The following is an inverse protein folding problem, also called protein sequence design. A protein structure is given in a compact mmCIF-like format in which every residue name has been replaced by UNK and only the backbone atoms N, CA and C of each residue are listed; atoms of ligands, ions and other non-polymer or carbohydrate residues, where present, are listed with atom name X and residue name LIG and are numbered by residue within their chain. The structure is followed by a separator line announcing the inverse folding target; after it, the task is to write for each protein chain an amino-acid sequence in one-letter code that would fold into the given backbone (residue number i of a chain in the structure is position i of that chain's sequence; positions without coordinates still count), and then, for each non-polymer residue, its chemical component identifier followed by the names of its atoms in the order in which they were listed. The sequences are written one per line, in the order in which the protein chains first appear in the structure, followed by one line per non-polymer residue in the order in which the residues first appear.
data_IF_545475515961
#
_entry.id   IF_545475515961
#
_cell.length_a   1.000
_cell.length_b   1.000
_cell.length_c   1.000
_cell.angle_alpha   90.00
_cell.angle_beta   90.00
_cell.angle_gamma   90.00
#
_symmetry.space_group_name_H-M   'P 1'
#
loop_
_entity.id
_entity.type
_entity.pdbx_description
1 polymer ?
#
# COMPACT_ATOMS: atom_id res chain seq x y z
N UNK A 1 -7.95 9.74 7.99
CA UNK A 1 -6.95 8.78 7.51
C UNK A 1 -7.15 8.35 9.08
N UNK A 2 -7.47 6.44 9.36
CA UNK A 2 -6.93 5.64 10.39
C UNK A 2 -5.77 4.85 10.35
N UNK A 3 -5.27 5.04 11.63
CA UNK A 3 -3.86 4.42 11.54
C UNK A 3 -3.95 3.36 12.68
N UNK A 4 -3.57 1.94 12.47
CA UNK A 4 -4.19 0.57 12.98
C UNK A 4 -2.77 0.17 13.63
N UNK A 5 -2.42 0.22 14.59
CA UNK A 5 -1.30 -0.98 14.56
C UNK A 5 -1.69 -2.21 15.17
N UNK A 6 -0.55 -3.49 15.08
CA UNK A 6 -1.24 -4.72 14.88
C UNK A 6 -2.11 -5.32 14.46
N UNK A 7 -2.47 -5.01 12.71
CA UNK A 7 -3.72 -4.53 12.14
C UNK A 7 -4.10 -5.72 11.52
N UNK A 8 -2.84 -6.91 11.46
CA UNK A 8 -2.87 -8.03 11.29
C UNK A 8 -2.18 -9.54 12.27
N UNK A 9 -2.19 -10.31 12.37
CA UNK A 9 -1.67 -11.61 12.46
C UNK A 9 -0.33 -11.54 12.19
N UNK A 10 0.34 -11.43 13.29
CA UNK A 10 2.34 -11.92 13.02
C UNK A 10 2.21 -13.10 12.38
N UNK A 11 1.57 -14.48 12.10
CA UNK A 11 1.29 -15.42 11.13
C UNK A 11 1.10 -15.15 9.63
N UNK A 12 0.13 -13.95 9.67
CA UNK A 12 -0.23 -13.81 8.49
C UNK A 12 1.09 -12.62 7.65
N UNK A 13 1.30 -11.78 8.60
CA UNK A 13 2.69 -10.76 8.19
C UNK A 13 3.76 -11.69 7.53
N UNK A 14 3.96 -12.64 8.56
CA UNK A 14 5.30 -13.42 8.14
C UNK A 14 5.14 -14.41 7.08
N UNK A 15 3.63 -14.88 6.83
CA UNK A 15 3.25 -15.33 5.32
C UNK A 15 3.77 -14.90 4.37
N UNK A 16 2.77 -13.29 4.15
CA UNK A 16 2.93 -12.33 3.06
C UNK A 16 4.34 -11.85 2.41
N UNK A 17 5.11 -11.71 4.12
CA UNK A 17 6.71 -11.55 3.51
C UNK A 17 7.40 -12.39 2.83
N UNK A 18 6.84 -13.69 3.32
CA UNK A 18 7.82 -14.76 2.76
C UNK A 18 7.20 -14.97 0.99
N UNK A 19 6.12 -14.94 0.63
CA UNK A 19 5.76 -15.04 -0.45
C UNK A 19 5.84 -13.63 -1.12
N UNK A 20 6.10 -12.67 -0.61
CA UNK A 20 6.87 -11.33 -1.97
C UNK A 20 8.20 -11.91 -1.89
N UNK A 21 8.52 -12.51 -0.64
CA UNK A 21 10.40 -12.70 -1.13
C UNK A 21 10.40 -13.92 -2.01
N UNK A 22 9.87 -14.86 -2.41
CA UNK A 22 9.36 -16.13 -3.00
C UNK A 22 9.01 -15.19 -4.74
N UNK A 23 8.08 -14.60 -4.66
CA UNK A 23 7.94 -13.97 -6.15
C UNK A 23 9.07 -12.84 -6.88
N UNK A 24 9.78 -12.78 -5.89
CA UNK A 24 10.96 -12.03 -5.98
C UNK A 24 11.88 -12.79 -6.46
N UNK A 25 12.23 -13.84 -5.98
CA UNK A 25 13.17 -14.72 -6.28
C UNK A 25 12.87 -15.28 -7.75
N UNK A 26 11.92 -15.86 -8.21
CA UNK A 26 11.20 -16.84 -9.24
C UNK A 26 11.17 -15.80 -10.14
N UNK A 27 10.92 -14.25 -10.02
CA UNK A 27 11.10 -13.69 -11.63
C UNK A 27 9.28 -14.21 -11.72
N UNK A 28 8.49 -14.68 -11.14
CA UNK A 28 7.20 -14.77 -11.51
C UNK A 28 6.48 -14.06 -11.13
N UNK A 29 6.36 -12.95 -11.42
CA UNK A 29 5.15 -11.81 -11.05
C UNK A 29 3.92 -12.69 -11.99
N UNK A 30 2.71 -13.30 -10.97
CA UNK A 30 1.28 -14.06 -11.79
C UNK A 30 0.62 -13.16 -11.67
N UNK A 31 0.22 -12.31 -12.90
CA UNK A 31 -1.05 -11.53 -12.73
C UNK A 31 -1.35 -10.36 -13.60
N UNK A 32 -2.14 -9.62 -13.12
CA UNK A 32 -2.57 -8.51 -13.75
C UNK A 32 -1.02 -7.42 -13.64
N UNK A 33 -0.30 -6.55 -14.04
CA UNK A 33 0.49 -5.50 -14.09
C UNK A 33 -0.35 -4.54 -13.75
N UNK A 34 -0.40 -3.98 -12.21
CA UNK A 34 -1.27 -3.20 -12.05
C UNK A 34 -0.16 -1.65 -12.43
N UNK A 35 -0.87 -0.88 -13.39
CA UNK A 35 0.13 0.12 -13.98
C UNK A 35 -0.51 1.26 -13.12
N UNK A 36 0.74 2.05 -12.60
CA UNK A 36 0.47 3.18 -11.75
C UNK A 36 0.11 4.26 -12.67
N UNK A 37 -1.22 5.22 -12.25
CA UNK A 37 -1.76 5.96 -12.98
C UNK A 37 -0.21 7.01 -13.20
N UNK A 38 -0.27 7.56 -14.42
CA UNK A 38 1.33 8.50 -14.95
C UNK A 38 1.70 9.36 -14.45
N UNK A 39 0.61 10.02 -13.75
CA UNK A 39 0.28 11.58 -13.51
C UNK A 39 1.09 10.73 -11.57
N UNK A 40 0.80 9.76 -10.94
CA UNK A 40 0.95 9.49 -9.74
C UNK A 40 3.11 9.17 -9.95
N UNK A 41 3.30 9.06 -10.68
CA UNK A 41 5.14 8.69 -10.83
C UNK A 41 5.42 9.66 -11.81
N UNK A 42 5.02 10.76 -12.21
CA UNK A 42 5.79 11.55 -12.87
C UNK A 42 6.86 12.52 -12.12
N UNK A 43 7.96 12.18 -12.94
CA UNK A 43 9.07 12.60 -12.64
C UNK A 43 10.08 11.85 -11.29
N UNK A 44 9.28 10.62 -11.30
CA UNK A 44 9.99 9.73 -10.01
C UNK A 44 10.46 8.34 -10.70
N UNK A 45 12.14 8.60 -10.26
CA UNK A 45 13.05 7.58 -11.22
C UNK A 45 12.81 6.03 -11.23
N UNK A 46 12.23 5.10 -10.17
CA UNK A 46 12.04 4.52 -9.96
C UNK A 46 10.65 3.71 -9.84
N UNK A 47 10.49 2.77 -10.60
CA UNK A 47 8.41 2.26 -10.47
C UNK A 47 8.80 0.74 -8.71
N UNK A 48 7.44 0.81 -8.37
CA UNK A 48 7.11 -0.09 -7.62
C UNK A 48 6.79 -1.32 -8.24
N UNK A 49 7.18 -2.14 -8.03
CA UNK A 49 6.69 -3.79 -8.32
C UNK A 49 5.43 -4.11 -7.57
N UNK A 50 4.32 -4.21 -8.45
CA UNK A 50 2.96 -4.53 -7.70
C UNK A 50 2.44 -5.73 -8.96
N UNK A 51 1.75 -6.62 -7.54
CA UNK A 51 1.42 -8.04 -8.08
C UNK A 51 0.02 -7.96 -7.55
N UNK A 52 -0.59 -8.57 -7.93
CA UNK A 52 -1.78 -8.78 -8.06
C UNK A 52 -2.45 -10.17 -6.79
N UNK A 53 -2.93 -10.16 -6.03
CA UNK A 53 -2.92 -11.55 -4.88
C UNK A 53 -3.91 -12.02 -5.89
N UNK A 54 -3.53 -13.34 -6.42
CA UNK A 54 -4.40 -14.31 -7.60
C UNK A 54 -5.15 -15.39 -6.38
N UNK A 55 -4.37 -15.84 -5.33
CA UNK A 55 -4.69 -17.11 -4.44
C UNK A 55 -5.76 -16.46 -3.50
N UNK A 56 -7.12 -17.48 -4.20
CA UNK A 56 -8.39 -16.67 -3.23
C UNK A 56 -8.22 -17.15 -2.18
N UNK A 57 -7.35 -17.97 -1.48
CA UNK A 57 -7.32 -18.42 -0.06
C UNK A 57 -6.90 -16.85 0.55
N UNK A 58 -5.66 -17.03 0.34
CA UNK A 58 -4.48 -15.73 0.59
C UNK A 58 -5.60 -14.34 1.02
N UNK A 59 -6.26 -14.13 -0.23
CA UNK A 59 -7.09 -13.25 -0.58
C UNK A 59 -7.66 -13.19 0.75
N UNK A 60 -8.86 -13.66 0.92
CA UNK A 60 -9.95 -13.89 1.87
C UNK A 60 -9.05 -13.95 3.22
N UNK A 61 -8.11 -14.35 3.84
CA UNK A 61 -7.18 -14.55 4.98
C UNK A 61 -6.99 -13.41 5.25
N UNK A 62 -6.37 -12.24 4.31
CA UNK A 62 -5.90 -10.73 4.44
C UNK A 62 -7.06 -9.98 4.15
N UNK A 63 -7.95 -10.07 4.06
CA UNK A 63 -9.69 -9.41 4.35
C UNK A 63 -10.16 -9.70 5.28
N UNK A 64 -10.34 -10.87 5.56
CA UNK A 64 -11.12 -11.20 6.81
C UNK A 64 -10.36 -10.60 8.24
N UNK A 65 -8.90 -10.70 8.06
CA UNK A 65 -8.51 -10.19 9.06
C UNK A 65 -8.37 -8.33 9.55
N UNK A 66 -8.52 -8.34 8.15
CA UNK A 66 -8.85 -6.51 8.55
C UNK A 66 -9.92 -5.53 8.12
N UNK A 67 -10.98 -6.63 7.81
CA UNK A 67 -12.84 -6.62 7.71
C UNK A 67 -12.82 -5.53 8.31
N UNK A 68 -13.02 -5.49 9.73
CA UNK A 68 -12.89 -4.78 11.01
C UNK A 68 -13.06 -3.29 11.03
N UNK A 69 -11.81 -2.69 10.31
CA UNK A 69 -11.43 -1.56 9.98
C UNK A 69 -11.54 -0.92 8.91
N UNK A 70 -11.97 -1.72 7.70
CA UNK A 70 -12.30 -0.68 6.36
C UNK A 70 -13.87 -0.89 6.40
N UNK A 71 -14.36 0.19 5.50
CA UNK A 71 -15.99 -0.42 5.30
C UNK A 71 -16.20 -1.56 4.04
N UNK A 72 -17.45 -2.05 4.62
CA UNK A 72 -17.67 -3.32 3.96
C UNK A 72 -17.76 -3.04 2.57
N UNK A 73 -17.23 -3.75 1.79
CA UNK A 73 -17.28 -4.30 0.44
C UNK A 73 -16.96 -5.09 -0.53
N UNK A 74 -18.09 -5.45 -1.26
CA UNK A 74 -18.02 -7.01 -1.37
C UNK A 74 -17.08 -6.85 -2.85
N UNK A 75 -16.76 -5.64 -3.53
CA UNK A 75 -15.08 -6.18 -4.10
C UNK A 75 -14.13 -5.56 -3.65
N UNK A 76 -13.23 -6.28 -3.41
CA UNK A 76 -12.16 -6.19 -2.72
C UNK A 76 -10.92 -6.61 -3.78
N UNK A 77 -9.79 -5.69 -4.00
CA UNK A 77 -8.76 -6.08 -4.64
C UNK A 77 -7.54 -6.04 -3.28
N UNK A 78 -6.60 -6.79 -3.76
CA UNK A 78 -5.52 -7.11 -2.60
C UNK A 78 -4.21 -7.38 -3.72
N UNK A 79 -3.13 -6.18 -3.45
CA UNK A 79 -2.00 -6.36 -3.54
C UNK A 79 -0.90 -6.52 -3.25
N UNK A 80 0.09 -7.16 -3.58
CA UNK A 80 1.34 -7.09 -3.26
C UNK A 80 2.43 -5.87 -3.37
N UNK A 81 3.33 -4.88 -3.36
CA UNK A 81 4.14 -4.01 -3.79
C UNK A 81 5.37 -4.77 -2.95
N UNK A 82 6.23 -4.03 -4.20
CA UNK A 82 7.92 -4.10 -3.45
C UNK A 82 8.32 -2.88 -4.19
N UNK A 83 8.92 -1.87 -2.86
CA UNK A 83 8.80 -0.42 -3.36
C UNK A 83 10.49 -0.34 -3.11
N UNK A 84 10.91 -0.80 -4.36
CA UNK A 84 12.93 0.04 -5.03
C UNK A 84 13.25 1.20 -4.12
N UNK A 85 14.63 1.32 -4.34
CA UNK A 85 14.93 2.72 -3.77
C UNK A 85 14.50 3.78 -4.94
N UNK A 86 14.55 4.77 -4.54
CA UNK A 86 13.97 6.05 -5.25
C UNK A 86 12.58 5.65 -5.88
N UNK A 87 11.91 4.60 -5.35
CA UNK A 87 10.20 4.65 -5.61
C UNK A 87 9.68 5.62 -4.49
N UNK A 88 8.62 6.27 -5.15
CA UNK A 88 8.18 7.49 -4.43
C UNK A 88 6.59 7.47 -5.32
N UNK A 89 5.33 8.40 -4.68
CA UNK A 89 4.15 8.37 -5.13
C UNK A 89 3.70 10.08 -4.59
N UNK A 90 3.45 10.63 -5.61
CA UNK A 90 3.16 12.11 -5.99
C UNK A 90 1.47 11.98 -4.65
N UNK A 91 1.13 13.28 -4.73
CA UNK A 91 -0.28 13.61 -4.20
C UNK A 91 -1.11 12.83 -4.93
N UNK A 92 -2.20 12.66 -4.48
CA UNK A 92 -3.72 11.78 -4.69
C UNK A 92 -4.38 11.75 -3.50
N UNK A 93 -5.60 10.84 -3.85
CA UNK A 93 -6.81 10.39 -2.89
C UNK A 93 -7.32 9.33 -3.18
N UNK A 94 -6.56 8.52 -4.25
CA UNK A 94 -7.66 7.41 -4.36
C UNK A 94 -9.53 7.79 -5.02
N UNK A 95 -9.33 8.37 -5.01
CA UNK A 95 -10.77 8.92 -4.66
C UNK A 95 -11.81 7.97 -5.81
N UNK A 96 -11.26 7.19 -6.94
CA UNK A 96 -12.25 6.19 -7.77
C UNK A 96 -12.62 4.81 -6.86
N UNK A 97 -11.63 4.26 -5.73
CA UNK A 97 -12.13 3.54 -5.01
C UNK A 97 -13.11 3.99 -3.60
N UNK A 98 -13.63 2.97 -3.39
CA UNK A 98 -14.72 3.61 -1.49
C UNK A 98 -13.54 3.85 -0.18
N UNK A 99 -12.41 2.71 -0.41
CA UNK A 99 -11.20 3.09 0.41
C UNK A 99 -10.07 2.62 -0.33
N UNK A 100 -8.82 2.79 0.60
CA UNK A 100 -7.70 2.71 0.23
C UNK A 100 -6.78 2.06 1.63
N UNK A 101 -6.65 1.23 1.37
CA UNK A 101 -5.56 0.49 3.28
C UNK A 101 -3.87 0.46 2.76
N UNK A 102 -3.12 0.55 3.58
CA UNK A 102 -1.49 -0.02 3.34
C UNK A 102 -1.32 -0.88 4.61
N UNK A 103 -0.60 -2.22 4.19
CA UNK A 103 0.04 -2.66 5.41
C UNK A 103 1.46 -2.83 5.12
N UNK A 104 2.19 -2.38 6.37
CA UNK A 104 3.43 -2.26 6.27
C UNK A 104 3.79 -3.62 6.57
N UNK A 105 4.86 -4.00 6.22
CA UNK A 105 5.03 -5.34 6.24
C UNK A 105 6.79 -5.77 6.95
N UNK A 106 7.87 -4.87 6.58
CA UNK A 106 9.01 -4.93 6.97
C UNK A 106 9.35 -4.72 8.54
N UNK A 107 9.84 -5.69 8.89
CA UNK A 107 10.64 -5.55 10.40
C UNK A 107 11.28 -4.75 11.23
N UNK A 108 12.14 -3.94 10.38
CA UNK A 108 12.56 -2.44 10.61
C UNK A 108 12.59 -1.73 9.54
N UNK A 109 12.02 -0.56 10.04
CA UNK A 109 12.13 0.48 9.22
C UNK A 109 12.20 2.13 10.20
N UNK A 110 13.27 2.88 9.49
CA UNK A 110 13.38 4.01 10.18
C UNK A 110 12.78 5.43 9.05
N UNK A 111 13.04 6.39 9.37
CA UNK A 111 12.63 7.51 9.01
C UNK A 111 13.78 8.19 7.97
N UNK A 112 15.21 6.94 8.09
CA UNK A 112 16.46 7.66 7.09
C UNK A 112 16.22 6.72 5.72
N UNK A 113 15.06 5.92 5.93
CA UNK A 113 14.83 4.82 5.02
C UNK A 113 14.19 4.97 3.87
N UNK A 114 13.33 6.40 4.02
CA UNK A 114 12.20 7.18 3.53
C UNK A 114 11.02 6.33 3.40
N UNK A 115 10.41 6.54 2.46
CA UNK A 115 9.22 5.98 2.10
C UNK A 115 7.96 6.46 2.87
N UNK A 116 8.29 7.67 3.66
CA UNK A 116 7.61 8.03 4.80
C UNK A 116 5.67 8.42 3.92
N UNK A 117 4.94 7.84 5.00
CA UNK A 117 3.46 8.29 4.18
C UNK A 117 3.52 9.73 4.77
N UNK A 118 2.93 10.48 3.52
CA UNK A 118 2.43 11.86 4.15
C UNK A 118 0.79 12.14 3.39
N UNK A 119 0.13 12.41 4.45
CA UNK A 119 -1.38 12.98 4.59
C UNK A 119 -1.24 14.28 5.00
N UNK A 120 -2.73 15.18 4.43
CA UNK A 120 -3.72 15.88 4.83
C UNK A 120 -4.57 15.78 4.86
N UNK A 121 -5.04 15.68 6.40
CA UNK A 121 -6.49 15.60 6.90
C UNK A 121 -7.65 16.22 6.46
N UNK A 122 -9.00 15.93 6.03
CA UNK A 122 -10.56 17.16 5.21
C UNK A 122 -9.82 18.23 6.11
N UNK A 123 -9.40 18.54 7.59
CA UNK A 123 -9.88 19.64 8.00
C UNK A 123 -9.05 20.38 7.89
N UNK A 124 -7.69 19.74 7.48
CA UNK A 124 -6.54 20.39 6.96
C UNK A 124 -6.56 20.69 5.24
N UNK A 125 -7.51 20.52 4.76
CA UNK A 125 -7.66 20.32 3.44
C UNK A 125 -7.18 22.07 2.80
N UNK A 126 -6.59 22.87 2.08
CA UNK A 126 -6.01 23.92 1.69
C UNK A 126 -5.37 24.77 2.63
N UNK A 127 -4.63 24.36 3.96
CA UNK A 127 -3.60 24.75 4.69
C UNK A 127 -2.10 23.98 4.42
N UNK A 128 -1.31 24.30 5.56
CA UNK A 128 -0.03 23.79 5.06
C UNK A 128 0.58 22.92 6.22
N UNK A 129 -0.72 22.39 6.56
CA UNK A 129 -0.64 20.92 7.33
C UNK A 129 -0.53 19.89 6.97
N UNK A 130 0.65 19.25 7.19
CA UNK A 130 0.80 17.99 7.10
C UNK A 130 1.13 17.27 8.14
N UNK A 131 0.54 15.73 7.73
CA UNK A 131 0.95 14.63 8.68
C UNK A 131 2.12 14.10 8.08
N UNK A 132 2.84 13.02 8.53
CA UNK A 132 3.94 12.16 8.15
C UNK A 132 3.83 10.48 8.98
N UNK A 133 3.94 9.62 8.72
CA UNK A 133 3.82 8.35 9.24
C UNK A 133 5.18 7.56 8.73
N UNK A 134 5.86 7.21 9.43
CA UNK A 134 7.39 6.61 9.44
C UNK A 134 6.21 4.67 8.99
N UNK A 135 6.51 4.13 8.26
CA UNK A 135 6.43 2.71 8.07
C UNK A 135 6.87 2.23 9.28
N UNK A 136 5.68 1.48 9.91
CA UNK A 136 6.21 0.36 11.07
C UNK A 136 5.59 -1.20 10.86
N UNK A 137 6.56 -1.85 10.89
CA UNK A 137 5.66 -3.27 10.65
C UNK A 137 4.08 -3.51 11.34
N UNK A 138 3.12 -4.27 10.72
CA UNK A 138 2.38 -4.67 11.00
C UNK A 138 1.25 -3.20 11.30
N UNK A 139 1.28 -2.00 10.62
CA UNK A 139 0.52 -0.53 10.73
C UNK A 139 0.02 -1.01 9.55
N UNK A 140 -1.17 -0.47 9.51
CA UNK A 140 -1.86 -0.37 8.41
C UNK A 140 -2.66 1.28 8.25
N UNK A 141 -2.73 1.75 7.56
CA UNK A 141 -3.15 3.27 7.05
C UNK A 141 -4.91 2.77 6.55
N UNK A 142 -5.93 3.17 6.84
CA UNK A 142 -6.87 3.41 6.04
C UNK A 142 -7.48 4.43 5.49
N UNK A 143 -7.46 4.92 4.48
CA UNK A 143 -8.22 6.05 3.71
C UNK A 143 -9.93 5.82 2.86
N UNK A 144 -10.74 6.11 3.98
CA UNK A 144 -12.32 6.37 3.52
C UNK A 144 -12.59 6.95 3.56
N UNK A 145 -11.85 8.34 3.57
CA UNK A 145 -12.39 9.36 3.38
C UNK A 145 -11.56 10.44 2.24
N UNK A 146 -11.23 9.69 1.51
CA UNK A 146 -10.22 10.05 0.22
C UNK A 146 -9.51 11.31 0.71
N UNK A 147 -9.06 11.00 1.43
CA UNK A 147 -7.40 12.11 1.81
C UNK A 147 -6.44 12.42 1.21
N UNK A 148 -5.96 13.41 1.08
CA UNK A 148 -4.55 13.64 0.12
C UNK A 148 -3.50 13.22 0.77
N UNK A 149 -2.85 12.48 -0.14
CA UNK A 149 -1.57 11.64 0.23
C UNK A 149 -0.79 11.16 -0.36
N UNK A 150 0.68 11.15 -0.28
CA UNK A 150 2.00 10.94 -1.10
C UNK A 150 2.64 10.01 0.00
N UNK A 151 3.34 9.11 -1.04
CA UNK A 151 4.93 8.87 -0.54
C UNK A 151 6.47 9.35 -1.04
N UNK A 152 7.15 9.39 0.08
CA UNK A 152 8.22 10.09 -0.11
C UNK A 152 9.43 9.29 -0.70
N UNK A 153 10.01 9.59 -1.72
CA UNK A 153 11.16 8.53 -1.90
C UNK A 153 11.37 7.55 -1.15
N UNK A 154 12.23 6.59 -1.38
CA UNK A 154 12.98 5.28 -0.73
C UNK A 154 14.21 5.43 -1.00
N UNK A 155 15.02 5.66 0.04
CA UNK A 155 16.52 5.64 0.41
C UNK A 155 16.99 4.68 -0.76
N UNK A 156 18.08 5.50 -1.44
CA UNK A 156 18.75 4.93 -1.90
C UNK A 156 19.42 3.58 -0.99
N UNK A 157 19.94 3.77 -0.18
CA UNK A 157 20.92 3.15 0.90
C UNK A 157 20.56 1.89 1.74
N UNK A 158 19.03 1.73 1.21
CA UNK A 158 17.80 0.80 1.98
C UNK A 158 18.79 -1.11 1.52
N UNK A 159 19.01 -1.56 2.83
CA UNK A 159 19.13 -2.81 2.94
C UNK A 159 18.47 -3.93 2.47
N UNK A 160 16.95 -3.69 2.51
CA UNK A 160 16.05 -4.10 2.01
C UNK A 160 14.72 -3.38 1.43
N UNK A 161 13.94 -3.65 -0.13
CA UNK A 161 12.92 -3.10 -0.53
C UNK A 161 11.88 -2.72 0.58
N UNK A 162 10.92 -2.17 0.49
CA UNK A 162 9.93 -1.72 1.57
C UNK A 162 8.63 -2.36 0.79
N UNK A 163 8.01 -3.10 1.68
CA UNK A 163 7.53 -4.38 1.61
C UNK A 163 5.79 -3.97 1.56
N UNK A 164 4.64 -3.74 1.22
CA UNK A 164 3.59 -3.81 1.26
C UNK A 164 2.57 -4.42 1.07
N UNK A 165 0.87 -4.58 1.56
CA UNK A 165 -0.24 -4.89 1.11
C UNK A 165 -0.88 -3.84 0.67
N UNK A 166 -1.37 -3.65 -0.30
CA UNK A 166 -2.34 -2.44 -0.79
C UNK A 166 -3.12 -2.91 -0.76
N UNK A 167 -4.78 -2.54 -0.44
CA UNK A 167 -5.85 -3.16 -0.15
C UNK A 167 -6.63 -1.79 -0.82
N UNK A 168 -7.58 -2.66 -1.22
CA UNK A 168 -8.61 -1.46 -2.57
C UNK A 168 -10.09 -1.82 -2.48
N UNK A 169 -11.37 -1.22 -1.90
CA UNK A 169 -12.42 -1.58 -2.06
C UNK A 169 -13.46 -0.84 -2.98
N UNK A 170 -14.30 -1.13 -3.15
CA UNK A 170 -15.28 -0.64 -4.91
C UNK A 170 -15.06 -0.85 -5.95
N UNK A 171 -15.72 -0.63 -6.75
CA UNK A 171 -16.24 -0.78 -8.37
C UNK A 171 -14.58 -0.17 -8.70
N UNK A 172 -14.06 -0.89 -9.77
CA UNK A 172 -12.48 -0.79 -10.79
C UNK A 172 -12.88 -0.31 -11.81
N UNK A 173 -12.41 0.46 -12.42
CA UNK A 173 -12.70 1.09 -13.61
C UNK A 173 -12.71 0.30 -14.86
N UNK A 174 -12.27 -1.21 -14.56
CA UNK A 174 -12.04 -1.97 -15.50
C UNK A 174 -13.95 -2.79 -15.74
N UNK A 175 -14.36 -2.76 -14.88
CA UNK A 175 -15.32 -3.23 -14.89
C UNK A 175 -16.75 -2.40 -15.74
N UNK A 176 -16.43 -2.05 -16.35
CA UNK A 176 -17.28 -1.07 -17.56
C UNK A 176 -17.10 -1.79 -18.55
N UNK A 177 -17.53 -3.36 -19.08
CA UNK A 177 -17.61 -3.86 -19.98
C UNK A 177 -18.88 -3.74 -20.94
#
# INVERSE_FOLDING_TARGET
MKIIENAISDELNHFCVEQIKEMVKSYVWSGSHFTWDLQLVKGIPASCLSSGVIDLEVKEWIVSEVRQYSPSEENVNVIFNVWQPLTALNWHNDHIYTFGATIYLNEEWSANDGGIFLYQEKEDEGTNHIKALVPKKNTMVVNDKKESHAVTPVSYEIKEPRLTIQIFGGRFPHDQG
#
